data_IF_170415730725
#
_entry.id   IF_170415730725
#
_cell.length_a   1.000
_cell.length_b   1.000
_cell.length_c   1.000
_cell.angle_alpha   90.00
_cell.angle_beta   90.00
_cell.angle_gamma   90.00
#
_symmetry.space_group_name_H-M   'P 1'
#
loop_
_entity.id
_entity.type
_entity.pdbx_description
1 polymer ?
#
# COMPACT_ATOMS: atom_id res chain seq x y z
N UNK A 1 8.75 -23.29 -9.69
CA UNK A 1 8.59 -22.22 -10.72
C UNK A 1 8.48 -21.89 -12.29
N UNK A 2 7.70 -21.44 -12.63
CA UNK A 2 7.12 -21.95 -14.04
C UNK A 2 7.93 -20.69 -14.84
N UNK A 3 8.88 -21.34 -15.63
CA UNK A 3 9.58 -20.56 -16.37
C UNK A 3 8.51 -19.21 -17.42
N UNK A 4 8.25 -18.37 -16.66
CA UNK A 4 7.43 -17.07 -17.66
C UNK A 4 8.77 -16.45 -18.69
N UNK A 5 9.36 -17.13 -19.31
CA UNK A 5 10.51 -16.74 -20.19
C UNK A 5 9.97 -16.05 -21.91
N UNK A 6 8.87 -16.91 -21.78
CA UNK A 6 8.02 -16.60 -23.01
C UNK A 6 6.82 -15.43 -22.87
N UNK A 7 6.66 -15.08 -21.50
CA UNK A 7 5.15 -14.47 -21.47
C UNK A 7 5.49 -12.92 -21.52
N UNK A 8 4.80 -12.34 -22.62
CA UNK A 8 4.87 -10.79 -22.89
C UNK A 8 3.40 -9.95 -22.87
N UNK A 9 3.31 -8.69 -22.83
CA UNK A 9 2.49 -8.10 -22.68
C UNK A 9 2.84 -7.11 -24.02
N UNK A 10 1.36 -7.50 -25.24
CA UNK A 10 1.26 -6.97 -26.04
C UNK A 10 -0.09 -5.72 -26.61
N UNK A 11 0.43 -4.56 -27.31
CA UNK A 11 -0.68 -3.50 -27.24
C UNK A 11 -1.73 -4.41 -28.12
N UNK A 12 -2.89 -3.88 -27.69
CA UNK A 12 -3.91 -4.11 -28.60
C UNK A 12 -3.75 -3.61 -30.13
N UNK A 13 -4.00 -3.53 -31.49
CA UNK A 13 -4.24 -3.15 -32.64
C UNK A 13 -4.79 -1.50 -32.33
N UNK A 14 -6.09 -1.10 -31.94
CA UNK A 14 -6.73 0.08 -31.40
C UNK A 14 -5.55 1.08 -30.73
N UNK A 15 -4.83 0.50 -29.99
CA UNK A 15 -4.10 1.23 -28.86
C UNK A 15 -2.60 1.75 -29.89
N UNK A 16 -2.03 0.88 -31.43
CA UNK A 16 -1.28 0.58 -31.77
C UNK A 16 -1.61 2.09 -32.83
N UNK A 17 -2.89 1.83 -33.31
CA UNK A 17 -3.70 3.02 -34.13
C UNK A 17 -3.73 4.58 -33.24
N UNK A 18 -3.73 4.23 -32.24
CA UNK A 18 -3.51 5.84 -31.32
C UNK A 18 -2.52 6.53 -31.62
N UNK A 19 -1.48 5.85 -31.08
CA UNK A 19 -0.25 5.66 -31.15
C UNK A 19 0.63 5.89 -32.79
N UNK A 20 0.15 6.06 -33.45
CA UNK A 20 0.61 5.94 -34.65
C UNK A 20 2.74 6.13 -35.27
N UNK A 21 2.78 7.14 -34.35
CA UNK A 21 4.49 7.24 -34.06
C UNK A 21 4.95 6.78 -33.45
N UNK A 22 4.41 6.49 -32.24
CA UNK A 22 5.59 6.33 -31.13
C UNK A 22 5.14 4.45 -30.22
N UNK A 23 5.84 4.03 -29.46
CA UNK A 23 5.32 2.78 -29.02
C UNK A 23 4.70 2.93 -27.50
N UNK A 24 3.25 1.95 -27.63
CA UNK A 24 2.33 2.68 -26.61
C UNK A 24 2.91 2.68 -25.47
N UNK A 25 2.68 3.27 -24.77
CA UNK A 25 3.16 3.16 -22.86
C UNK A 25 2.28 2.56 -22.23
N UNK A 26 2.55 1.85 -20.98
CA UNK A 26 1.95 0.75 -19.99
C UNK A 26 1.67 2.00 -19.00
N UNK A 27 0.74 2.23 -18.80
CA UNK A 27 0.62 2.83 -17.15
C UNK A 27 0.05 1.58 -15.81
N UNK A 28 0.64 1.30 -14.90
CA UNK A 28 0.22 0.76 -13.75
C UNK A 28 -0.33 1.43 -12.57
N UNK A 29 -1.38 0.33 -12.12
CA UNK A 29 -1.98 1.22 -10.98
C UNK A 29 -2.19 -0.84 -10.01
N UNK A 30 -0.80 -0.33 -8.96
CA UNK A 30 -0.95 -1.71 -7.79
C UNK A 30 -2.08 -1.41 -6.66
N UNK A 31 -3.03 -2.55 -6.48
CA UNK A 31 -3.93 -2.50 -5.52
C UNK A 31 -3.61 -3.92 -4.59
N UNK A 32 -3.33 -3.45 -3.42
CA UNK A 32 -3.27 -4.17 -2.14
C UNK A 32 -4.77 -4.82 -1.97
N UNK A 33 -5.19 -6.02 -1.83
CA UNK A 33 -6.81 -6.42 -1.57
C UNK A 33 -6.56 -7.33 -0.23
N UNK A 34 -7.05 -7.16 0.71
CA UNK A 34 -7.49 -8.06 1.77
C UNK A 34 -8.57 -9.13 1.75
N UNK A 35 -8.78 -10.36 1.08
CA UNK A 35 -9.83 -10.91 1.08
C UNK A 35 -11.39 -10.92 2.07
N UNK A 36 -10.68 -10.56 3.36
CA UNK A 36 -11.61 -10.76 4.87
C UNK A 36 -10.64 -9.92 5.82
N UNK A 37 -11.47 -8.81 6.26
CA UNK A 37 -10.60 -7.73 7.19
C UNK A 37 -10.28 -8.66 8.38
N UNK A 38 -10.63 -9.66 8.80
CA UNK A 38 -9.67 -10.86 9.57
C UNK A 38 -8.44 -11.58 8.85
N UNK A 39 -8.48 -11.37 7.40
CA UNK A 39 -7.37 -11.72 7.23
C UNK A 39 -6.16 -11.80 7.50
N UNK A 40 -4.84 -12.42 7.55
CA UNK A 40 -3.63 -11.24 7.37
C UNK A 40 -2.47 -11.20 6.47
N UNK A 41 -3.60 -11.99 5.19
CA UNK A 41 -3.01 -12.60 3.75
C UNK A 41 -3.38 -10.93 3.20
N UNK A 42 -2.58 -10.53 2.49
CA UNK A 42 -2.79 -9.28 1.40
C UNK A 42 -1.99 -10.15 -0.24
N UNK A 43 -3.21 -9.55 -1.10
CA UNK A 43 -3.13 -10.15 -2.65
C UNK A 43 -2.84 -8.67 -3.49
N UNK A 44 -1.40 -9.09 -3.81
CA UNK A 44 -1.34 -7.50 -5.26
C UNK A 44 -1.82 -7.59 -6.46
N UNK A 45 -2.62 -7.28 -6.92
CA UNK A 45 -3.28 -6.97 -8.36
C UNK A 45 -2.67 -6.11 -8.81
N UNK A 46 -2.27 -6.19 -9.99
CA UNK A 46 -1.20 -5.12 -10.88
C UNK A 46 -2.68 -5.02 -11.98
N UNK A 47 -2.73 -3.88 -12.02
CA UNK A 47 -4.00 -3.58 -13.55
C UNK A 47 -3.18 -2.48 -14.10
N UNK A 48 -3.46 -2.66 -15.51
CA UNK A 48 -2.70 -2.16 -16.60
C UNK A 48 -3.32 -1.65 -17.87
N UNK A 49 -3.08 -0.24 -18.00
CA UNK A 49 -3.93 0.52 -19.25
C UNK A 49 -2.73 0.93 -20.09
N UNK A 50 -3.30 1.75 -21.46
CA UNK A 50 -2.28 1.89 -21.99
C UNK A 50 -2.71 3.52 -21.43
N UNK A 51 -1.31 4.20 -21.86
CA UNK A 51 -1.43 5.81 -21.49
C UNK A 51 -2.11 6.37 -22.78
N UNK A 52 -3.04 7.29 -22.42
CA UNK A 52 -3.55 8.24 -22.91
C UNK A 52 -3.46 9.52 -22.58
N UNK A 53 -3.19 10.27 -23.86
CA UNK A 53 -2.99 11.96 -23.46
C UNK A 53 -4.83 12.65 -22.80
N UNK A 54 -4.53 13.64 -21.85
CA UNK A 54 -5.36 14.11 -21.32
C UNK A 54 -5.82 14.94 -22.71
N UNK A 55 -6.70 15.56 -22.71
CA UNK A 55 -7.52 16.35 -23.21
C UNK A 55 -7.57 17.52 -22.88
N UNK A 56 -6.82 18.63 -23.81
CA UNK A 56 -6.95 20.23 -22.70
C UNK A 56 -7.84 20.76 -22.15
N UNK A 57 -9.11 20.54 -22.81
CA UNK A 57 -10.66 20.49 -22.50
C UNK A 57 -11.33 19.82 -21.62
N UNK A 58 -10.68 18.64 -21.32
CA UNK A 58 -11.16 17.86 -20.40
C UNK A 58 -11.68 18.12 -19.32
N UNK A 59 -12.57 17.87 -18.44
CA UNK A 59 -13.63 18.71 -17.46
C UNK A 59 -12.53 17.81 -16.08
N UNK A 60 -12.01 18.65 -15.12
CA UNK A 60 -10.66 18.28 -14.23
C UNK A 60 -9.49 17.68 -14.79
N UNK A 61 -9.01 17.89 -15.78
CA UNK A 61 -7.75 17.46 -16.45
C UNK A 61 -6.62 17.58 -16.27
N UNK A 62 -6.63 18.89 -15.50
CA UNK A 62 -5.32 18.99 -14.05
C UNK A 62 -5.78 17.87 -13.16
N UNK A 63 -6.10 17.53 -12.84
CA UNK A 63 -5.96 15.76 -11.24
C UNK A 63 -5.42 15.05 -12.25
N UNK A 64 -5.03 14.71 -13.47
CA UNK A 64 -4.28 13.50 -14.26
C UNK A 64 -3.57 13.95 -14.92
N UNK A 65 -2.74 15.51 -15.01
CA UNK A 65 -1.66 15.74 -15.42
C UNK A 65 -0.79 16.09 -14.31
N UNK A 66 -1.09 16.03 -12.99
CA UNK A 66 -0.18 15.90 -11.93
C UNK A 66 -0.09 14.48 -11.75
N UNK A 67 1.09 14.30 -11.17
CA UNK A 67 1.59 12.71 -11.03
C UNK A 67 1.01 12.12 -9.38
N UNK A 68 -0.24 12.44 -9.72
CA UNK A 68 -0.99 12.23 -8.35
C UNK A 68 -1.18 10.71 -8.50
N UNK A 69 -0.57 10.06 -7.28
CA UNK A 69 -0.47 8.56 -7.13
C UNK A 69 -1.96 7.62 -6.71
N UNK A 70 -2.71 9.02 -6.20
CA UNK A 70 -4.20 8.21 -5.35
C UNK A 70 -5.42 8.56 -6.89
N UNK A 71 -4.64 9.08 -7.80
CA UNK A 71 -5.86 9.26 -9.00
C UNK A 71 -5.90 8.00 -10.11
N UNK A 72 -6.45 7.65 -10.61
CA UNK A 72 -6.74 6.65 -11.37
C UNK A 72 -6.04 7.14 -12.56
N UNK A 73 -5.51 6.49 -13.63
CA UNK A 73 -5.54 7.38 -15.17
C UNK A 73 -6.14 7.52 -15.80
N UNK A 74 -6.23 8.69 -17.07
CA UNK A 74 -7.54 9.18 -17.74
C UNK A 74 -7.87 7.79 -18.67
N UNK A 75 -7.12 6.90 -19.13
CA UNK A 75 -7.17 5.67 -19.56
C UNK A 75 -9.01 5.58 -18.84
N UNK A 76 -9.11 5.48 -17.88
CA UNK A 76 -10.32 4.50 -17.10
C UNK A 76 -11.66 5.42 -17.09
N UNK A 77 -11.25 7.25 -17.94
CA UNK A 77 -12.66 7.71 -18.40
C UNK A 77 -12.86 7.04 -19.23
N UNK A 78 -12.23 6.80 -20.43
CA UNK A 78 -12.49 6.37 -22.04
C UNK A 78 -13.06 4.40 -21.94
N UNK A 79 -12.85 3.95 -20.73
CA UNK A 79 -12.86 2.47 -20.76
C UNK A 79 -13.89 2.12 -19.13
N UNK A 80 -14.68 0.80 -19.41
CA UNK A 80 -15.58 0.54 -18.26
C UNK A 80 -14.08 0.45 -16.86
N UNK A 81 -14.25 0.86 -15.54
CA UNK A 81 -13.38 0.93 -14.56
C UNK A 81 -13.65 -0.84 -13.71
N UNK A 82 -13.08 -1.95 -13.99
CA UNK A 82 -12.87 -2.93 -12.97
C UNK A 82 -13.51 -2.45 -11.57
N UNK A 83 -14.46 -3.29 -11.40
CA UNK A 83 -15.74 -3.49 -10.26
C UNK A 83 -14.50 -3.10 -9.35
N UNK A 84 -13.67 -4.07 -8.91
CA UNK A 84 -12.35 -3.67 -7.76
C UNK A 84 -11.55 -2.11 -7.64
N UNK A 85 -11.53 -1.74 -8.31
CA UNK A 85 -11.16 -0.35 -8.64
C UNK A 85 -12.15 1.12 -9.01
N UNK A 86 -13.81 0.77 -8.81
CA UNK A 86 -14.33 1.88 -9.16
C UNK A 86 -14.77 2.26 -7.58
N UNK A 87 -14.07 1.84 -6.42
CA UNK A 87 -13.66 2.34 -5.23
C UNK A 87 -12.36 2.66 -5.22
N UNK A 88 -11.28 3.05 -5.46
CA UNK A 88 -9.81 3.27 -5.54
C UNK A 88 -9.73 4.05 -4.53
N UNK A 89 -10.42 4.40 -3.17
CA UNK A 89 -9.55 4.59 -2.25
C UNK A 89 -9.37 3.44 -1.39
N UNK A 90 -8.29 4.33 -0.49
CA UNK A 90 -7.54 3.63 0.76
C UNK A 90 -9.01 3.18 1.50
N UNK A 91 -8.78 1.84 1.81
CA UNK A 91 -9.66 1.45 2.87
C UNK A 91 -9.10 0.59 4.05
N UNK A 92 -9.59 -0.17 4.86
CA UNK A 92 -9.02 -1.14 5.88
C UNK A 92 -8.86 -2.57 4.91
N UNK A 93 -9.58 -2.33 3.63
CA UNK A 93 -9.46 -4.07 2.73
C UNK A 93 -8.54 -3.41 1.44
N UNK A 94 -8.61 -2.81 1.19
CA UNK A 94 -7.94 -1.98 -0.55
C UNK A 94 -6.85 -0.79 0.07
N UNK A 95 -5.75 -1.13 -0.66
CA UNK A 95 -4.98 0.28 -1.00
C UNK A 95 -4.47 0.05 -2.48
N UNK A 96 -4.76 0.93 -3.17
CA UNK A 96 -4.30 1.43 -4.55
C UNK A 96 -2.69 2.31 -4.48
N UNK A 97 -2.51 2.41 -5.13
CA UNK A 97 -1.19 3.27 -6.07
C UNK A 97 -1.04 3.21 -7.39
N UNK A 98 -1.28 4.27 -8.01
CA UNK A 98 -0.82 4.81 -8.93
C UNK A 98 0.37 4.80 -9.30
N UNK A 99 1.13 4.20 -10.63
CA UNK A 99 2.81 4.58 -10.62
C UNK A 99 2.64 5.96 -11.27
N UNK A 100 3.48 6.86 -10.98
CA UNK A 100 3.61 8.15 -12.12
C UNK A 100 4.44 7.78 -12.63
N UNK A 101 4.69 8.84 -13.97
CA UNK A 101 6.17 8.81 -14.59
C UNK A 101 6.80 9.83 -13.81
N UNK A 102 8.12 9.35 -13.90
CA UNK A 102 9.17 10.16 -13.09
C UNK A 102 10.16 10.40 -13.89
N UNK A 103 11.46 11.14 -14.32
CA UNK A 103 12.15 11.51 -14.99
C UNK A 103 13.49 9.83 -14.81
N UNK A 104 13.25 9.30 -13.17
CA UNK A 104 14.14 8.19 -12.59
C UNK A 104 12.98 6.56 -13.27
N UNK A 105 11.96 7.17 -13.29
CA UNK A 105 11.42 5.58 -13.92
C UNK A 105 10.32 6.35 -14.93
N UNK A 106 10.25 6.26 -16.09
CA UNK A 106 9.19 6.30 -17.25
C UNK A 106 8.44 5.08 -17.06
N UNK A 107 7.31 5.33 -17.73
CA UNK A 107 6.55 4.50 -18.31
C UNK A 107 7.28 3.21 -19.04
N UNK A 108 7.20 1.88 -18.99
CA UNK A 108 7.75 0.93 -19.79
C UNK A 108 6.86 1.26 -21.37
N UNK A 109 7.06 0.90 -22.58
CA UNK A 109 6.96 0.93 -23.99
C UNK A 109 6.46 -0.43 -23.52
N UNK A 110 5.93 -1.05 -24.79
CA UNK A 110 4.95 -2.13 -25.19
C UNK A 110 5.84 -2.54 -26.38
N UNK A 111 5.63 -3.96 -27.29
CA UNK A 111 5.73 -4.75 -25.67
C UNK A 111 6.57 -4.88 -25.14
N UNK A 112 6.21 -5.58 -23.80
CA UNK A 112 7.52 -6.01 -22.54
C UNK A 112 6.97 -7.27 -22.18
N UNK A 113 8.01 -7.80 -21.98
CA UNK A 113 8.02 -9.57 -21.36
C UNK A 113 7.80 -8.92 -19.97
N UNK A 114 7.67 -10.42 -18.99
CA UNK A 114 7.44 -10.68 -18.23
C UNK A 114 8.38 -10.09 -16.78
N UNK A 115 10.05 -10.60 -17.38
CA UNK A 115 10.79 -10.45 -16.62
C UNK A 115 11.77 -8.94 -16.37
N UNK A 116 11.29 -8.08 -18.09
CA UNK A 116 11.29 -6.61 -18.17
C UNK A 116 10.50 -5.71 -16.89
N UNK A 117 9.01 -6.56 -16.87
CA UNK A 117 8.08 -5.94 -16.12
C UNK A 117 8.53 -6.17 -14.66
N UNK A 118 8.98 -7.29 -14.43
CA UNK A 118 9.25 -7.23 -13.02
C UNK A 118 10.26 -6.42 -13.21
N UNK A 119 11.58 -6.10 -13.38
CA UNK A 119 12.43 -5.36 -13.53
C UNK A 119 11.88 -3.87 -13.22
N UNK A 120 10.94 -3.52 -14.10
CA UNK A 120 10.45 -1.97 -14.07
C UNK A 120 9.31 -1.72 -12.43
N UNK A 121 8.78 -2.88 -11.97
CA UNK A 121 8.20 -2.73 -10.98
C UNK A 121 9.54 -2.70 -9.82
N UNK A 122 10.25 -3.45 -9.63
CA UNK A 122 11.31 -3.41 -8.87
C UNK A 122 11.87 -1.99 -8.60
N UNK A 123 12.55 -0.98 -10.06
CA UNK A 123 12.66 0.24 -10.22
C UNK A 123 11.69 1.06 -9.58
N UNK A 124 10.14 0.86 -9.70
CA UNK A 124 9.18 1.59 -8.97
C UNK A 124 9.38 1.72 -7.71
N UNK A 125 9.38 0.12 -6.92
CA UNK A 125 9.35 0.23 -5.90
C UNK A 125 10.60 0.62 -4.88
N UNK A 126 11.87 0.60 -5.37
CA UNK A 126 12.93 1.33 -5.03
C UNK A 126 13.08 2.30 -5.02
N UNK A 127 12.70 3.16 -6.13
CA UNK A 127 12.20 4.89 -6.78
C UNK A 127 11.59 4.96 -5.12
N UNK A 128 10.51 4.42 -5.08
CA UNK A 128 9.50 5.01 -3.80
C UNK A 128 9.97 5.22 -2.44
N UNK A 129 10.95 4.45 -1.99
CA UNK A 129 11.91 3.79 -0.77
C UNK A 129 12.56 4.80 -0.86
N UNK A 130 13.14 5.60 -1.94
CA UNK A 130 14.67 6.64 -1.44
C UNK A 130 13.55 8.32 -1.24
N UNK A 131 12.38 8.19 -1.50
CA UNK A 131 11.75 9.23 -1.56
C UNK A 131 11.60 9.45 0.12
N UNK A 132 11.12 10.77 0.41
CA UNK A 132 10.65 11.65 1.66
C UNK A 132 9.47 10.82 2.30
N UNK A 133 9.58 10.60 3.45
CA UNK A 133 8.24 9.95 3.53
C UNK A 133 7.27 10.85 3.48
N UNK A 134 7.16 12.09 3.68
CA UNK A 134 6.31 13.52 3.48
C UNK A 134 6.30 13.70 1.80
N UNK A 135 6.37 12.86 0.83
CA UNK A 135 6.57 12.88 -0.63
C UNK A 135 5.60 11.74 -1.11
N UNK A 136 4.71 12.10 -1.88
CA UNK A 136 3.31 10.75 -2.26
C UNK A 136 3.58 10.20 -2.78
N UNK A 137 5.13 9.78 -3.34
CA UNK A 137 5.50 8.83 -4.34
C UNK A 137 5.98 7.76 -3.28
N UNK A 138 6.39 8.24 -1.67
CA UNK A 138 7.11 7.36 -0.93
C UNK A 138 5.60 6.65 -0.48
N UNK A 139 4.21 6.64 -0.58
CA UNK A 139 3.48 5.78 -0.56
C UNK A 139 3.55 4.33 -0.97
N UNK A 140 3.84 4.22 -1.66
CA UNK A 140 4.32 2.28 -2.33
C UNK A 140 5.21 1.80 -1.49
N UNK A 141 6.24 2.44 -0.91
CA UNK A 141 7.35 1.83 0.43
C UNK A 141 6.38 1.36 1.31
N UNK A 142 5.51 2.67 1.54
CA UNK A 142 4.74 2.45 2.88
C UNK A 142 3.62 1.40 3.01
N UNK A 143 3.31 1.21 2.07
CA UNK A 143 2.31 0.33 1.36
C UNK A 143 2.42 -1.42 1.68
N UNK A 144 3.71 -1.53 0.82
CA UNK A 144 4.42 -2.25 0.77
C UNK A 144 4.74 -3.08 2.51
N UNK A 145 5.30 -2.85 3.09
CA UNK A 145 5.74 -2.35 4.29
C UNK A 145 4.54 -3.08 5.08
N UNK A 146 3.61 -2.26 4.92
CA UNK A 146 1.85 -2.82 5.98
C UNK A 146 1.37 -4.32 5.58
N UNK A 147 1.31 -4.00 3.66
CA UNK A 147 0.93 -5.58 3.44
C UNK A 147 1.33 -6.37 3.69
N UNK A 148 2.83 -6.49 3.53
CA UNK A 148 3.82 -7.96 3.97
C UNK A 148 4.76 -7.76 5.00
N UNK A 149 4.83 -7.12 6.24
CA UNK A 149 5.61 -6.64 7.08
C UNK A 149 5.81 -7.89 7.64
N UNK A 150 4.99 -9.41 8.13
CA UNK A 150 4.76 -10.35 8.56
C UNK A 150 6.12 -11.00 7.57
N UNK A 151 5.95 -11.09 6.36
CA UNK A 151 6.83 -11.51 5.15
C UNK A 151 8.11 -11.37 4.96
N UNK A 152 8.90 -10.53 5.63
CA UNK A 152 9.90 -9.47 5.98
C UNK A 152 10.51 -10.56 7.35
N UNK A 153 10.43 -10.63 8.45
CA UNK A 153 10.03 -11.91 9.39
C UNK A 153 10.69 -13.26 9.02
N UNK A 154 10.54 -13.95 8.44
CA UNK A 154 10.36 -15.03 7.63
C UNK A 154 11.17 -15.47 6.72
N UNK A 155 12.15 -14.61 6.00
CA UNK A 155 12.99 -14.63 5.08
C UNK A 155 14.54 -14.00 5.59
N UNK A 156 14.33 -13.34 7.17
CA UNK A 156 15.98 -13.37 7.86
C UNK A 156 16.17 -15.32 8.36
N UNK A 157 17.00 -15.25 7.60
CA UNK A 157 17.94 -16.48 8.54
C UNK A 157 18.00 -16.03 9.99
N UNK A 158 17.52 -17.37 10.76
CA UNK A 158 17.79 -17.59 12.04
C UNK A 158 18.48 -16.38 13.03
N UNK A 159 17.61 -15.33 13.53
CA UNK A 159 17.78 -14.70 14.87
C UNK A 159 16.73 -14.91 15.87
N UNK A 160 17.08 -14.75 17.15
CA UNK A 160 15.99 -15.97 18.11
C UNK A 160 15.05 -14.53 18.25
N UNK A 161 13.97 -14.27 18.27
CA UNK A 161 12.82 -13.97 18.84
C UNK A 161 13.23 -12.78 19.88
N UNK A 162 12.49 -11.62 19.28
CA UNK A 162 12.08 -10.62 20.19
C UNK A 162 10.48 -10.20 19.68
N UNK A 163 9.78 -10.37 20.58
CA UNK A 163 7.75 -10.38 20.19
C UNK A 163 8.37 -8.46 20.02
N UNK A 164 7.80 -8.29 19.52
CA UNK A 164 7.43 -6.87 18.65
C UNK A 164 6.69 -6.40 18.71
N UNK A 165 5.58 -6.37 20.46
CA UNK A 165 4.39 -6.16 21.07
C UNK A 165 4.71 -5.02 21.01
N UNK A 166 3.40 -3.98 20.33
CA UNK A 166 3.09 -2.95 21.00
C UNK A 166 2.51 -2.31 22.34
N UNK A 167 3.94 -1.72 22.94
CA UNK A 167 3.89 -1.38 24.26
C UNK A 167 4.62 -0.49 24.99
N UNK A 168 4.18 0.39 25.12
CA UNK A 168 5.41 1.60 25.36
C UNK A 168 5.27 3.18 25.10
N UNK A 169 3.75 3.64 25.05
CA UNK A 169 3.71 4.91 25.65
C UNK A 169 4.17 5.24 26.99
N UNK A 170 4.46 6.33 27.28
CA UNK A 170 5.57 6.80 29.03
C UNK A 170 6.54 5.77 29.65
N UNK A 171 7.71 6.50 29.07
CA UNK A 171 8.77 6.26 30.64
C UNK A 171 10.16 6.97 30.25
N UNK A 172 9.78 7.69 30.29
CA UNK A 172 11.41 8.76 30.42
C UNK A 172 11.48 9.84 31.53
N UNK A 173 11.29 9.38 32.85
CA UNK A 173 11.15 10.73 33.96
C UNK A 173 12.09 10.28 34.61
N UNK A 174 13.44 10.44 34.78
CA UNK A 174 14.41 10.07 35.35
C UNK A 174 15.66 12.09 34.91
N UNK A 175 15.77 12.38 36.27
CA UNK A 175 15.29 12.67 37.14
C UNK A 175 16.15 14.05 38.05
N UNK A 176 16.27 14.23 39.34
CA UNK A 176 17.29 14.83 40.24
C UNK A 176 16.39 16.59 40.88
N UNK A 177 16.20 16.34 42.23
CA UNK A 177 15.57 17.19 42.67
C UNK A 177 15.04 16.85 44.30
N UNK A 178 15.88 17.58 45.11
CA UNK A 178 15.45 16.96 46.76
C UNK A 178 13.51 17.33 47.20
N UNK A 179 13.57 16.97 48.17
CA UNK A 179 13.25 17.50 49.50
C UNK A 179 11.84 16.59 50.12
N UNK A 180 12.54 15.87 51.61
CA UNK A 180 11.65 16.22 52.97
C UNK A 180 9.84 15.23 52.76
N UNK A 181 9.99 14.28 53.12
CA UNK A 181 9.39 14.44 54.88
C UNK A 181 8.17 13.51 55.33
N UNK A 182 8.02 12.65 55.79
CA UNK A 182 7.14 11.97 56.69
C UNK A 182 5.67 11.73 56.39
N UNK A 183 5.44 9.89 57.21
CA UNK A 183 5.86 9.58 58.21
C UNK A 183 3.89 8.22 58.13
N UNK A 184 4.52 7.39 58.48
CA UNK A 184 3.25 6.04 59.13
C UNK A 184 2.57 5.89 57.65
N UNK A 185 2.24 4.42 57.95
CA UNK A 185 1.71 3.56 58.27
C UNK A 185 0.44 2.59 57.99
N UNK A 186 0.82 1.23 58.06
CA UNK A 186 -0.05 0.14 58.52
C UNK A 186 -1.66 0.16 57.90
N UNK A 187 -1.53 -1.15 57.15
CA UNK A 187 -3.20 -1.18 56.99
C UNK A 187 -3.15 -2.89 55.75
N UNK A 188 -3.64 -3.83 56.53
CA UNK A 188 -3.44 -5.01 56.04
C UNK A 188 -5.34 -5.06 54.73
N UNK A 189 -5.23 -6.53 54.21
CA UNK A 189 -6.39 -6.88 53.69
C UNK A 189 -7.29 -6.30 53.07
N UNK A 190 -7.59 -6.37 52.16
CA UNK A 190 -9.10 -6.96 51.87
C UNK A 190 -9.23 -7.34 50.66
N UNK A 191 -8.70 -8.81 50.19
CA UNK A 191 -9.46 -9.36 49.12
C UNK A 191 -10.90 -9.69 49.19
N UNK A 192 -12.09 -9.53 48.04
CA UNK A 192 -13.53 -9.82 48.18
C UNK A 192 -13.40 -9.92 46.64
N UNK A 193 -13.03 -11.04 45.91
CA UNK A 193 -14.04 -12.26 45.91
C UNK A 193 -15.21 -11.80 44.60
N UNK A 194 -15.47 -12.80 43.96
CA UNK A 194 -16.11 -13.54 42.77
C UNK A 194 -17.16 -12.87 42.53
N UNK A 195 -17.99 -11.86 41.60
CA UNK A 195 -18.99 -12.18 41.11
C UNK A 195 -19.17 -11.78 39.66
N UNK A 196 -19.18 -12.57 38.99
CA UNK A 196 -19.65 -12.95 37.80
C UNK A 196 -20.92 -13.84 38.14
N UNK A 197 -22.26 -13.52 38.03
CA UNK A 197 -22.99 -13.76 36.39
C UNK A 197 -24.01 -13.05 36.00
N UNK A 198 -23.65 -12.96 34.68
CA UNK A 198 -24.95 -12.90 33.54
C UNK A 198 -26.67 -12.51 33.82
N UNK A 199 -27.06 -11.38 33.23
CA UNK A 199 -28.79 -11.96 32.70
C UNK A 199 -28.85 -11.07 31.22
N UNK A 200 -29.39 -11.85 30.40
CA UNK A 200 -29.61 -11.87 28.47
C UNK A 200 -30.68 -11.16 27.79
N UNK A 201 -30.12 -11.05 26.57
CA UNK A 201 -30.64 -10.93 25.20
C UNK A 201 -32.49 -10.14 25.42
N UNK A 202 -32.43 -9.30 24.06
CA UNK A 202 -33.71 -8.78 23.68
C UNK A 202 -33.21 -8.09 22.39
N UNK A 203 -33.29 -8.52 20.60
CA UNK A 203 -33.48 -8.55 20.07
C UNK A 203 -34.15 -9.19 18.76
N UNK A 204 -35.59 -9.31 19.17
CA UNK A 204 -36.14 -9.61 17.47
C UNK A 204 -36.10 -9.23 16.42
#
# INVERSE_FOLDING_TARGET
MARLSGTKIEPTIEAMAINKNELPKLRTVVQFIKPHHMSREWRTVLWFTIDQPVPPNASNAQRYQIANVNALPWSYTLSSVPTMLKDASDTLLSKTYTVPETASVPFPSLPITFPNLALYLQAVLDNSRRQNESNPHHKLAKMVELCYANDNATNGIDEPDKPTGVSGLFKKVIGKGSKKGRKNGGGNEETYDRVTPFLPDEWG
#
